data_IF_892156933195
#
_entry.id   IF_892156933195
#
_cell.length_a   1.000
_cell.length_b   1.000
_cell.length_c   1.000
_cell.angle_alpha   90.00
_cell.angle_beta   90.00
_cell.angle_gamma   90.00
#
_symmetry.space_group_name_H-M   'P 1'
#
loop_
_entity.id
_entity.type
_entity.pdbx_description
1 polymer ?
#
# COMPACT_ATOMS: atom_id res chain seq x y z
N UNK A 1 -3.63 8.58 -13.19
CA UNK A 1 -3.95 7.55 -12.25
C UNK A 1 -2.79 6.85 -12.01
N UNK A 2 -3.40 6.07 -10.97
CA UNK A 2 -2.13 4.74 -10.19
C UNK A 2 -3.57 3.85 -10.26
N UNK A 3 -3.18 2.67 -10.91
CA UNK A 3 -4.27 1.49 -11.10
C UNK A 3 -3.72 0.16 -10.63
N UNK A 4 -4.21 -0.68 -9.39
CA UNK A 4 -3.70 -2.02 -9.00
C UNK A 4 -4.05 -2.81 -9.48
N UNK A 5 -3.32 -3.82 -10.17
CA UNK A 5 -3.81 -5.05 -11.39
C UNK A 5 -3.42 -6.26 -10.44
N UNK A 6 -3.85 -7.01 -10.01
CA UNK A 6 -4.11 -8.71 -9.11
C UNK A 6 -3.10 -8.96 -10.72
N UNK A 7 -2.71 -10.02 -9.78
CA UNK A 7 -1.38 -10.75 -10.65
C UNK A 7 -1.30 -11.98 -10.00
N UNK A 8 -1.88 -12.93 -9.58
CA UNK A 8 -1.27 -14.36 -8.77
C UNK A 8 -1.74 -15.62 -9.29
N UNK A 9 -2.25 -16.90 -8.70
CA UNK A 9 -2.35 -17.87 -9.29
C UNK A 9 -4.39 -17.99 -9.61
N UNK A 10 -4.76 -17.70 -9.55
CA UNK A 10 -6.07 -17.42 -10.10
C UNK A 10 -6.08 -16.30 -11.46
N UNK A 11 -5.80 -15.42 -11.17
CA UNK A 11 -6.00 -14.79 -12.61
C UNK A 11 -4.82 -14.81 -13.59
N UNK A 12 -3.95 -15.20 -13.19
CA UNK A 12 -2.67 -14.89 -13.81
C UNK A 12 -2.04 -13.42 -14.71
N UNK A 13 -2.22 -13.54 -15.32
CA UNK A 13 -1.83 -12.10 -16.08
C UNK A 13 -3.15 -11.81 -16.82
N UNK A 14 -4.18 -12.13 -16.92
CA UNK A 14 -5.39 -11.70 -17.53
C UNK A 14 -5.70 -10.26 -17.40
N UNK A 15 -5.61 -10.01 -16.44
CA UNK A 15 -5.45 -8.54 -15.68
C UNK A 15 -4.66 -7.88 -15.91
N UNK A 16 -3.45 -7.86 -15.88
CA UNK A 16 -2.07 -6.69 -16.37
C UNK A 16 -2.29 -7.18 -17.86
N UNK A 17 -3.05 -7.54 -18.68
CA UNK A 17 -3.25 -7.94 -20.11
C UNK A 17 -3.74 -7.00 -20.61
N UNK A 18 -5.06 -7.14 -20.01
CA UNK A 18 -5.95 -6.10 -19.99
C UNK A 18 -5.57 -4.96 -19.47
N UNK A 19 -5.47 -4.24 -18.46
CA UNK A 19 -4.40 -3.20 -17.89
C UNK A 19 -3.32 -2.74 -19.08
N UNK A 20 -2.63 -3.17 -19.82
CA UNK A 20 -1.65 -2.57 -21.06
C UNK A 20 -2.15 -2.46 -22.03
N UNK A 21 -3.31 -3.29 -22.54
CA UNK A 21 -4.70 -2.57 -23.58
C UNK A 21 -4.91 -0.95 -23.16
N UNK A 22 -5.34 -1.16 -21.98
CA UNK A 22 -6.64 0.24 -21.72
C UNK A 22 -5.40 1.08 -21.72
N UNK A 23 -3.78 1.09 -21.15
CA UNK A 23 -3.38 2.10 -20.58
C UNK A 23 -2.75 2.71 -22.27
N UNK A 24 -2.72 2.17 -23.19
CA UNK A 24 -2.34 2.24 -24.80
C UNK A 24 -3.89 2.99 -25.31
N UNK A 25 -5.09 2.74 -24.98
CA UNK A 25 -5.77 2.98 -26.00
C UNK A 25 -6.45 4.76 -25.00
N UNK A 26 -5.90 4.51 -23.82
CA UNK A 26 -6.59 5.90 -23.01
C UNK A 26 -4.77 6.80 -23.29
N UNK A 27 -3.91 6.91 -23.49
CA UNK A 27 -2.98 7.28 -23.49
C UNK A 27 -3.35 9.03 -23.75
N UNK A 28 -4.07 9.06 -24.87
CA UNK A 28 -4.38 10.56 -25.39
C UNK A 28 -5.29 11.34 -23.72
N UNK A 29 -5.49 10.62 -23.02
CA UNK A 29 -6.66 11.20 -22.24
C UNK A 29 -6.48 11.18 -21.01
N UNK A 30 -5.31 10.23 -20.62
CA UNK A 30 -5.23 9.84 -18.83
C UNK A 30 -3.70 9.26 -19.20
N UNK A 31 -2.81 9.80 -18.18
CA UNK A 31 -1.55 9.01 -17.38
C UNK A 31 -2.23 7.56 -17.05
N UNK A 32 -2.14 6.68 -17.49
CA UNK A 32 -2.33 5.27 -16.22
C UNK A 32 -0.81 4.77 -16.12
N UNK A 33 -0.49 4.43 -14.33
CA UNK A 33 0.50 4.03 -13.94
C UNK A 33 0.00 2.32 -13.66
N UNK A 34 0.68 1.42 -14.09
CA UNK A 34 -0.27 -0.22 -13.56
C UNK A 34 0.79 -0.47 -12.49
N UNK A 35 0.05 -0.48 -11.23
CA UNK A 35 1.18 -1.60 -10.26
C UNK A 35 0.75 -3.22 -10.61
N UNK A 36 1.95 -3.53 -10.66
CA UNK A 36 1.83 -5.05 -10.89
C UNK A 36 1.66 -5.45 -8.84
N UNK A 37 0.49 -5.93 -9.01
CA UNK A 37 -0.28 -6.17 -7.65
C UNK A 37 -0.14 -7.59 -7.42
N UNK A 38 0.40 -7.84 -6.00
CA UNK A 38 -0.13 -9.18 -5.02
C UNK A 38 -0.98 -8.75 -3.83
N UNK A 39 -2.18 -9.05 -3.89
CA UNK A 39 -3.22 -8.70 -3.15
C UNK A 39 -3.27 -10.03 -2.32
N UNK A 40 -2.87 -11.16 -2.61
CA UNK A 40 -2.76 -12.43 -2.40
C UNK A 40 -1.40 -12.77 -1.28
N UNK A 41 -0.89 -13.67 -0.69
CA UNK A 41 0.33 -14.16 0.23
C UNK A 41 1.25 -14.61 -0.61
N UNK A 42 2.38 -13.96 -0.71
CA UNK A 42 3.57 -13.92 -1.77
C UNK A 42 4.67 -15.50 -0.98
N UNK A 43 4.66 -15.86 0.47
CA UNK A 43 5.62 -16.26 0.90
C UNK A 43 4.79 -17.53 1.89
N UNK A 44 3.93 -17.13 2.16
CA UNK A 44 3.12 -18.35 3.52
C UNK A 44 1.45 -18.19 2.94
N UNK A 45 1.57 -19.00 1.92
CA UNK A 45 -0.15 -19.47 1.64
C UNK A 45 0.34 -20.93 0.85
N UNK A 46 -0.53 -21.58 0.19
CA UNK A 46 -0.55 -23.23 -0.33
C UNK A 46 -0.12 -22.57 -1.73
N UNK A 47 -0.13 -21.52 -2.42
CA UNK A 47 -0.16 -20.44 -3.09
C UNK A 47 0.56 -19.37 -3.49
N UNK A 48 1.69 -19.21 -2.15
CA UNK A 48 2.54 -17.93 -1.91
C UNK A 48 3.71 -18.17 -3.03
N UNK A 49 4.87 -19.51 -3.53
CA UNK A 49 5.03 -19.81 -4.40
C UNK A 49 4.59 -19.74 -5.60
N UNK A 50 3.37 -19.98 -6.73
CA UNK A 50 3.14 -19.98 -7.10
C UNK A 50 2.64 -18.01 -7.61
N UNK A 51 2.00 -17.65 -6.50
CA UNK A 51 2.19 -15.94 -7.07
C UNK A 51 3.30 -15.89 -7.35
N UNK A 52 4.52 -15.49 -6.60
CA UNK A 52 5.35 -15.35 -6.84
C UNK A 52 5.98 -15.37 -8.31
N UNK A 53 5.67 -16.71 -9.24
CA UNK A 53 6.42 -17.00 -9.96
C UNK A 53 5.52 -16.30 -11.45
N UNK A 54 3.87 -15.60 -11.15
CA UNK A 54 3.01 -14.48 -11.48
C UNK A 54 3.78 -13.25 -11.61
N UNK A 55 4.27 -12.95 -10.08
CA UNK A 55 4.77 -11.88 -9.83
C UNK A 55 5.95 -11.58 -10.93
N UNK A 56 7.33 -12.36 -10.74
CA UNK A 56 8.25 -12.36 -11.38
C UNK A 56 8.01 -12.39 -12.67
N UNK A 57 7.34 -12.91 -13.35
CA UNK A 57 6.83 -13.67 -14.81
C UNK A 57 6.46 -11.93 -15.63
N UNK A 58 5.39 -11.17 -14.70
CA UNK A 58 4.77 -10.35 -15.22
C UNK A 58 6.12 -9.22 -14.96
N UNK A 59 6.52 -8.95 -14.34
CA UNK A 59 7.97 -7.69 -13.74
C UNK A 59 8.65 -8.07 -14.93
N UNK A 60 9.73 -9.44 -15.52
CA UNK A 60 9.97 -9.62 -16.80
C UNK A 60 9.65 -9.54 -17.87
N UNK A 61 8.40 -9.42 -18.14
CA UNK A 61 7.20 -9.58 -19.73
C UNK A 61 6.59 -8.24 -20.07
N UNK A 62 6.57 -7.46 -18.74
CA UNK A 62 5.35 -6.38 -19.61
C UNK A 62 6.26 -5.28 -18.97
N UNK A 63 7.28 -4.15 -19.49
CA UNK A 63 7.83 -3.19 -19.81
C UNK A 63 7.01 -1.69 -18.88
N UNK A 64 5.56 -2.08 -18.96
CA UNK A 64 4.48 -1.14 -19.07
C UNK A 64 3.81 -1.23 -17.29
N UNK A 65 4.76 -1.83 -16.26
CA UNK A 65 5.02 -2.03 -15.24
C UNK A 65 5.38 -0.99 -14.72
N UNK A 66 4.80 0.29 -13.91
CA UNK A 66 5.72 1.42 -13.05
C UNK A 66 6.13 1.42 -11.97
N UNK A 67 5.22 0.25 -11.37
CA UNK A 67 5.58 -0.26 -9.82
C UNK A 67 5.21 -1.75 -9.17
N UNK A 68 5.90 -1.58 -8.24
CA UNK A 68 5.69 -3.17 -7.54
C UNK A 68 4.57 -2.93 -6.13
N UNK A 69 3.72 -3.42 -6.31
CA UNK A 69 2.39 -3.37 -5.42
C UNK A 69 2.48 -4.94 -4.43
N UNK A 70 2.31 -5.20 -3.04
CA UNK A 70 2.12 -5.98 -2.06
C UNK A 70 1.93 -6.05 -1.12
N UNK A 71 0.59 -6.97 -0.57
CA UNK A 71 0.36 -6.72 0.49
C UNK A 71 0.72 -7.61 1.99
N UNK A 72 1.68 -6.66 2.36
CA UNK A 72 2.47 -7.69 3.65
C UNK A 72 1.39 -8.02 4.96
N UNK A 73 0.74 -7.34 5.12
CA UNK A 73 -0.32 -7.68 6.08
C UNK A 73 -1.56 -9.06 6.02
N UNK A 74 -1.66 -9.83 4.48
CA UNK A 74 -2.21 -10.78 4.28
C UNK A 74 -1.30 -11.88 4.68
N UNK A 75 0.33 -11.73 4.68
CA UNK A 75 1.05 -12.70 4.98
C UNK A 75 0.75 -13.42 6.27
N UNK A 76 0.66 -15.01 6.67
CA UNK A 76 0.28 -15.54 7.62
C UNK A 76 1.33 -15.70 8.78
N UNK A 77 2.27 -14.51 9.34
CA UNK A 77 3.21 -14.61 9.99
C UNK A 77 3.74 -13.17 9.92
N UNK A 78 4.63 -12.49 10.72
CA UNK A 78 4.85 -11.68 10.78
C UNK A 78 7.13 -11.41 10.23
N UNK A 79 7.16 -12.36 10.26
CA UNK A 79 8.31 -12.71 9.35
C UNK A 79 8.52 -12.38 8.12
N UNK A 80 7.12 -13.52 7.66
CA UNK A 80 6.62 -13.84 6.24
C UNK A 80 6.38 -12.15 5.85
N UNK A 81 5.62 -11.55 6.24
CA UNK A 81 5.19 -10.00 5.92
C UNK A 81 6.97 -9.17 5.93
N UNK A 82 7.41 -9.30 6.57
CA UNK A 82 8.93 -8.73 6.90
C UNK A 82 9.44 -8.85 5.41
N UNK A 83 9.49 -10.48 5.30
CA UNK A 83 10.12 -10.79 3.68
C UNK A 83 9.99 -10.01 2.63
N UNK A 84 8.68 -10.51 2.78
CA UNK A 84 7.14 -9.39 1.56
C UNK A 84 7.87 -7.80 1.24
N UNK A 85 8.04 -7.04 2.25
CA UNK A 85 8.36 -5.66 2.36
C UNK A 85 10.14 -6.27 1.49
N UNK A 86 10.91 -6.73 2.12
CA UNK A 86 12.02 -6.74 1.79
C UNK A 86 12.44 -7.45 0.34
N UNK A 87 11.55 -8.33 -0.13
CA UNK A 87 11.49 -8.64 -1.73
C UNK A 87 11.41 -7.46 -2.55
N UNK A 88 9.95 -7.00 -2.46
CA UNK A 88 9.39 -5.38 -2.90
C UNK A 88 10.56 -4.70 -2.98
N UNK A 89 10.71 -4.21 -2.12
CA UNK A 89 12.38 -2.79 -2.14
C UNK A 89 13.55 -3.39 -2.74
N UNK A 90 13.84 -4.95 -2.62
CA UNK A 90 14.97 -5.10 -3.31
C UNK A 90 14.50 -5.37 -4.91
N UNK A 91 13.61 -5.70 -5.30
CA UNK A 91 13.08 -5.91 -6.61
C UNK A 91 12.73 -4.45 -7.58
N UNK A 92 11.97 -3.55 -6.88
CA UNK A 92 12.10 -2.49 -6.74
C UNK A 92 13.58 -1.46 -6.72
N UNK A 93 14.12 -1.55 -6.64
CA UNK A 93 15.72 -1.19 -6.22
C UNK A 93 16.61 -1.89 -7.35
N UNK A 94 16.15 -3.13 -8.27
CA UNK A 94 16.49 -3.98 -8.97
C UNK A 94 16.40 -3.73 -10.63
N UNK A 95 14.77 -3.33 -10.91
CA UNK A 95 14.14 -2.83 -11.72
C UNK A 95 14.37 -1.49 -12.00
N UNK A 96 14.33 -0.87 -10.55
CA UNK A 96 14.22 0.79 -10.84
C UNK A 96 12.84 1.22 -11.44
N UNK A 97 11.72 0.62 -10.60
CA UNK A 97 10.50 0.93 -10.28
C UNK A 97 9.80 1.52 -9.11
N UNK A 98 8.71 2.59 -8.72
CA UNK A 98 8.36 2.38 -7.40
C UNK A 98 7.80 1.52 -7.04
N UNK A 99 8.00 1.50 -5.43
CA UNK A 99 6.94 0.61 -4.84
C UNK A 99 5.75 0.98 -3.97
N UNK A 100 4.57 0.03 -3.49
CA UNK A 100 3.41 0.09 -3.04
C UNK A 100 3.20 -0.51 -2.11
N UNK A 101 2.96 -0.61 -0.84
CA UNK A 101 2.39 -1.67 -0.04
C UNK A 101 1.12 -0.57 0.52
N UNK A 102 0.30 -1.98 0.47
CA UNK A 102 -0.92 -1.91 1.26
C UNK A 102 -0.85 -2.22 2.73
N UNK A 103 -0.60 -1.70 3.18
CA UNK A 103 0.47 -1.90 4.84
C UNK A 103 -0.54 -1.35 6.40
N UNK A 104 -0.48 -2.00 7.20
CA UNK A 104 -0.74 -1.89 8.54
C UNK A 104 -2.30 -1.29 8.42
N UNK A 105 -3.23 -2.48 7.63
CA UNK A 105 -4.58 -2.59 8.19
C UNK A 105 -5.46 -2.81 8.77
N UNK A 106 -5.03 -2.23 9.95
CA UNK A 106 -5.52 -3.40 11.30
C UNK A 106 -5.84 -1.56 12.00
N UNK A 107 -7.16 -2.09 12.94
CA UNK A 107 -7.27 -1.23 14.21
C UNK A 107 -7.03 -1.96 15.81
N UNK A 108 -5.87 -3.18 15.51
CA UNK A 108 -5.35 -3.90 16.60
C UNK A 108 -4.38 -3.18 17.10
N UNK A 109 -4.24 -2.61 18.37
CA UNK A 109 -3.16 -2.02 18.65
C UNK A 109 -1.71 -3.13 18.83
N UNK A 110 -2.42 -4.19 19.48
CA UNK A 110 -1.15 -5.54 19.63
C UNK A 110 -0.75 -5.77 18.62
N UNK A 111 -1.24 -5.58 17.21
CA UNK A 111 -0.69 -6.29 16.18
C UNK A 111 1.03 -5.27 16.33
N UNK A 112 2.00 -5.60 15.67
CA UNK A 112 2.98 -4.98 15.24
C UNK A 112 2.83 -3.68 14.36
N UNK A 113 3.50 -2.58 13.99
CA UNK A 113 3.03 -1.93 12.89
C UNK A 113 4.29 -1.91 12.15
N UNK A 114 4.04 -2.56 11.13
CA UNK A 114 4.94 -3.03 10.02
C UNK A 114 6.02 -1.71 9.54
N UNK A 115 5.57 -0.30 9.21
CA UNK A 115 5.76 0.99 8.59
C UNK A 115 7.49 1.41 9.19
N UNK A 116 7.89 0.71 10.55
CA UNK A 116 8.81 0.90 10.85
C UNK A 116 9.89 -0.19 10.71
N UNK A 117 9.06 -1.52 10.02
CA UNK A 117 10.11 -2.17 9.10
C UNK A 117 10.67 -1.81 7.74
N UNK A 118 9.37 -1.02 6.78
CA UNK A 118 9.62 -0.47 6.19
C UNK A 118 11.04 0.41 5.96
N UNK A 119 11.16 1.37 6.47
CA UNK A 119 12.08 2.44 7.14
C UNK A 119 12.92 1.95 7.31
N UNK A 120 13.09 0.97 8.30
CA UNK A 120 14.85 0.26 8.17
C UNK A 120 14.99 -0.35 7.26
N UNK A 121 14.56 -1.06 6.51
CA UNK A 121 14.26 -1.58 5.14
C UNK A 121 15.16 -0.89 4.27
N UNK A 122 14.47 -0.02 4.15
CA UNK A 122 14.76 1.19 2.79
C UNK A 122 16.23 2.01 3.40
N UNK A 123 16.05 2.09 4.90
CA UNK A 123 17.58 2.83 5.51
C UNK A 123 19.09 1.67 5.04
N UNK A 124 18.90 0.52 5.42
CA UNK A 124 19.94 -0.76 5.67
C UNK A 124 19.91 -1.05 3.82
N UNK A 125 18.62 -0.78 3.16
CA UNK A 125 18.96 -1.32 1.66
C UNK A 125 19.56 0.53 0.80
N UNK A 126 19.56 1.79 1.48
CA UNK A 126 19.96 2.82 0.87
C UNK A 126 19.28 3.53 -0.05
N UNK A 127 17.71 3.22 0.64
CA UNK A 127 16.68 4.03 -0.90
C UNK A 127 16.58 5.48 -0.03
N UNK A 128 17.31 6.31 -1.05
CA UNK A 128 16.78 7.83 -0.55
C UNK A 128 16.81 8.71 -2.01
N UNK A 129 16.10 9.78 -1.86
CA UNK A 129 16.07 10.80 -2.51
C UNK A 129 17.18 10.99 -3.49
N UNK A 130 17.93 10.59 -3.05
CA UNK A 130 19.87 10.43 -3.75
C UNK A 130 20.36 9.89 -4.54
N UNK A 131 19.62 8.48 -4.25
CA UNK A 131 19.74 7.41 -4.83
C UNK A 131 18.80 6.95 -5.83
N UNK A 132 17.56 6.89 -5.72
CA UNK A 132 16.62 6.86 -6.66
C UNK A 132 15.63 7.80 -6.93
N UNK A 133 14.65 8.13 -8.02
CA UNK A 133 13.63 8.97 -7.93
C UNK A 133 12.61 8.49 -7.91
N UNK A 134 12.62 7.28 -7.77
CA UNK A 134 11.49 6.65 -7.33
C UNK A 134 11.05 6.63 -5.68
N UNK A 135 9.69 6.40 -5.39
CA UNK A 135 9.27 6.51 -4.23
C UNK A 135 8.16 5.21 -3.86
N UNK A 136 8.30 5.04 -2.57
CA UNK A 136 7.83 4.52 -1.47
C UNK A 136 6.09 5.08 -0.87
N UNK A 137 5.19 4.34 -1.54
CA UNK A 137 3.73 4.76 -1.58
C UNK A 137 3.49 3.56 -0.33
N UNK A 138 2.55 3.92 0.88
CA UNK A 138 2.28 3.42 1.83
C UNK A 138 0.90 3.87 1.92
N UNK A 139 -0.14 2.59 1.58
CA UNK A 139 -1.46 2.37 1.04
C UNK A 139 -2.16 2.39 2.54
N UNK A 140 -3.69 2.88 2.41
CA UNK A 140 -4.49 2.69 4.19
C UNK A 140 -3.53 2.67 5.50
N UNK A 141 -2.79 2.24 5.80
CA UNK A 141 -2.16 2.64 6.97
C UNK A 141 -2.66 2.91 8.59
N UNK A 142 -4.56 2.29 8.45
CA UNK A 142 -4.96 2.43 8.90
C UNK A 142 -4.71 2.49 10.57
N UNK A 143 -3.62 1.55 10.95
CA UNK A 143 -2.89 0.93 12.34
C UNK A 143 -2.73 1.85 12.56
N UNK A 144 -1.88 3.07 12.02
CA UNK A 144 -0.81 4.51 12.66
C UNK A 144 -2.30 5.73 12.73
N UNK A 145 -3.12 5.21 12.83
CA UNK A 145 -4.25 6.71 13.53
C UNK A 145 -3.69 5.98 15.01
N UNK A 146 -3.63 4.85 15.56
CA UNK A 146 -3.47 4.72 17.02
C UNK A 146 -2.51 4.76 17.91
N UNK A 147 -1.08 5.55 16.53
CA UNK A 147 -0.10 6.13 17.33
C UNK A 147 0.02 6.95 18.29
N UNK A 148 0.59 7.05 18.84
CA UNK A 148 0.90 8.16 19.86
C UNK A 148 1.62 9.89 19.21
N UNK A 149 1.54 10.82 20.17
CA UNK A 149 1.96 11.77 19.04
C UNK A 149 3.40 11.74 19.30
N UNK A 150 4.46 10.81 19.91
CA UNK A 150 5.34 10.29 19.93
C UNK A 150 6.12 10.01 18.86
N UNK A 151 5.12 8.90 18.64
CA UNK A 151 5.52 8.02 17.67
C UNK A 151 5.28 8.45 16.36
N UNK A 152 3.88 9.95 16.21
CA UNK A 152 3.91 10.34 15.22
C UNK A 152 5.19 11.25 14.23
N UNK A 153 5.81 11.93 15.55
CA UNK A 153 7.00 12.83 15.35
C UNK A 153 8.11 11.64 15.14
N UNK A 154 8.50 10.97 16.10
CA UNK A 154 9.03 9.76 15.46
C UNK A 154 9.95 8.94 13.93
N UNK A 155 7.89 9.14 13.59
CA UNK A 155 8.07 8.89 12.52
C UNK A 155 8.37 9.34 11.48
N UNK A 156 8.35 10.98 11.63
CA UNK A 156 8.81 11.86 10.77
C UNK A 156 9.78 12.12 10.40
N UNK A 157 10.31 12.32 11.57
CA UNK A 157 12.06 12.30 11.97
C UNK A 157 12.90 10.95 11.38
N UNK A 158 12.39 9.85 11.64
CA UNK A 158 13.18 9.04 10.65
C UNK A 158 13.03 9.12 9.22
N UNK A 159 11.93 9.27 8.48
CA UNK A 159 11.82 9.99 6.95
C UNK A 159 12.86 11.09 6.55
N UNK A 160 12.53 12.11 7.36
CA UNK A 160 12.98 13.22 7.20
C UNK A 160 15.00 13.41 7.30
N UNK A 161 15.43 12.72 8.30
CA UNK A 161 16.79 12.53 8.44
C UNK A 161 17.61 11.87 7.68
N UNK A 162 16.53 10.99 7.19
CA UNK A 162 17.16 9.87 6.11
C UNK A 162 16.77 10.22 5.30
N UNK A 163 16.24 11.40 4.28
CA UNK A 163 15.56 11.91 3.06
C UNK A 163 15.04 11.02 2.09
N UNK A 164 13.67 9.61 3.19
CA UNK A 164 13.38 8.77 2.33
C UNK A 164 11.92 9.60 1.56
N UNK A 165 12.01 9.00 0.18
CA UNK A 165 10.86 9.36 -0.59
C UNK A 165 9.77 8.36 -0.11
N UNK A 166 9.40 8.56 1.05
CA UNK A 166 7.94 8.13 0.80
C UNK A 166 6.82 8.81 1.37
N UNK A 167 5.46 8.20 0.75
CA UNK A 167 4.08 9.28 0.81
C UNK A 167 3.20 8.15 1.15
N UNK A 168 2.11 8.80 1.98
CA UNK A 168 1.17 7.82 2.29
C UNK A 168 -0.01 8.63 1.88
N UNK A 169 -0.75 7.23 1.24
CA UNK A 169 -2.04 7.10 0.78
C UNK A 169 -3.06 7.04 1.51
N UNK A 170 -4.60 7.50 1.88
CA UNK A 170 -5.47 7.39 2.21
C UNK A 170 -6.57 7.32 1.35
N UNK A 171 -7.29 6.49 2.08
CA UNK A 171 -8.43 6.02 1.15
C UNK A 171 -9.67 6.21 1.84
N UNK A 172 -9.85 6.81 2.31
CA UNK A 172 -11.17 6.90 3.06
C UNK A 172 -12.59 6.43 2.93
N UNK A 173 -13.01 6.24 2.03
CA UNK A 173 -14.19 5.42 1.78
C UNK A 173 -14.58 4.24 1.80
N UNK A 174 -13.18 3.42 1.60
CA UNK A 174 -12.86 2.04 1.51
C UNK A 174 -12.27 1.62 3.02
N UNK A 175 -11.62 2.69 3.93
CA UNK A 175 -11.03 2.56 4.79
C UNK A 175 -12.09 2.71 6.10
N UNK A 176 -12.84 3.55 6.04
CA UNK A 176 -14.07 3.61 6.54
C UNK A 176 -14.97 2.81 6.84
N UNK A 177 -15.40 1.82 5.49
CA UNK A 177 -16.37 0.68 5.16
C UNK A 177 -15.57 -0.34 5.77
N UNK A 178 -14.10 -0.72 5.69
CA UNK A 178 -13.75 -2.04 6.04
C UNK A 178 -12.48 -1.78 7.22
N UNK A 179 -12.34 -1.62 7.61
CA UNK A 179 -11.18 -1.00 8.46
C UNK A 179 -11.71 -0.89 10.11
N UNK A 180 -12.98 -0.47 10.53
CA UNK A 180 -13.86 -0.39 11.36
C UNK A 180 -14.77 -1.52 12.12
N UNK A 181 -14.54 -2.66 12.52
CA UNK A 181 -14.74 -4.18 12.55
C UNK A 181 -16.15 -4.19 13.44
N UNK A 182 -17.41 -4.61 13.13
CA UNK A 182 -18.09 -4.73 13.84
C UNK A 182 -17.74 -5.31 15.74
N UNK A 183 -18.67 -4.63 16.51
CA UNK A 183 -18.36 -4.85 17.95
C UNK A 183 -18.57 -5.93 18.76
N UNK A 184 -17.75 -7.03 17.92
CA UNK A 184 -18.50 -8.38 18.53
C UNK A 184 -16.62 -8.79 18.48
N UNK A 185 -15.68 -8.81 18.26
CA UNK A 185 -14.15 -8.61 18.36
C UNK A 185 -14.22 -8.22 19.76
N UNK A 186 -13.43 -9.47 20.46
CA UNK A 186 -12.46 -9.21 21.59
C UNK A 186 -11.99 -8.17 22.91
N UNK A 187 -11.89 -7.14 21.51
CA UNK A 187 -11.33 -5.69 21.74
C UNK A 187 -12.21 -4.86 21.56
N UNK A 188 -13.52 -4.70 21.95
CA UNK A 188 -14.64 -4.11 21.64
C UNK A 188 -14.31 -2.59 22.64
N UNK A 189 -13.68 -1.51 22.35
CA UNK A 189 -13.94 0.09 22.28
C UNK A 189 -15.14 0.24 22.12
N UNK A 190 -15.69 0.73 22.71
CA UNK A 190 -16.97 1.33 23.06
C UNK A 190 -17.26 2.08 22.39
N UNK A 191 -18.63 1.57 21.84
CA UNK A 191 -19.56 2.60 20.06
C UNK A 191 -18.63 3.63 20.08
N UNK A 192 -18.49 4.59 21.40
CA UNK A 192 -18.67 6.48 21.07
C UNK A 192 -16.65 6.67 20.99
N UNK A 193 -16.06 5.74 21.30
CA UNK A 193 -14.34 5.56 21.02
C UNK A 193 -13.69 4.85 20.19
N UNK A 194 -14.41 4.33 19.12
CA UNK A 194 -13.95 3.91 17.92
C UNK A 194 -13.51 4.71 16.79
N UNK A 195 -11.94 4.37 16.17
CA UNK A 195 -11.52 5.30 15.72
C UNK A 195 -11.84 5.03 14.53
N UNK A 196 -11.69 6.26 13.28
CA UNK A 196 -12.80 6.39 12.15
C UNK A 196 -12.04 5.54 11.41
N UNK A 197 -10.78 4.58 11.35
CA UNK A 197 -9.97 3.91 10.72
C UNK A 197 -9.57 4.56 9.43
N UNK A 198 -9.16 5.79 9.15
CA UNK A 198 -8.60 6.41 8.46
C UNK A 198 -7.58 7.50 8.77
N UNK A 199 -6.88 7.51 7.90
CA UNK A 199 -5.14 8.79 8.20
C UNK A 199 -5.63 9.89 7.90
N UNK A 200 -4.77 10.41 9.05
CA UNK A 200 -5.44 12.08 9.78
C UNK A 200 -4.75 13.18 8.51
N UNK A 201 -4.84 12.77 7.01
CA UNK A 201 -3.68 13.34 6.06
C UNK A 201 -3.24 14.92 6.73
N UNK A 202 -4.33 15.98 6.85
CA UNK A 202 -4.09 17.29 7.16
C UNK A 202 -3.36 17.77 8.67
N UNK A 203 -3.47 16.74 9.47
CA UNK A 203 -2.61 17.11 10.52
C UNK A 203 -1.20 16.43 9.86
N UNK A 204 -1.08 14.96 9.36
CA UNK A 204 0.21 14.25 8.81
C UNK A 204 0.82 15.54 8.36
N UNK A 205 0.33 16.29 7.51
CA UNK A 205 1.02 17.29 6.38
C UNK A 205 1.57 18.23 7.15
N UNK A 206 0.94 19.18 8.18
CA UNK A 206 0.82 20.37 8.72
C UNK A 206 1.60 20.26 9.58
N UNK A 207 1.41 19.22 10.57
CA UNK A 207 2.50 18.85 11.79
C UNK A 207 3.50 18.19 11.90
N UNK A 208 3.75 17.20 11.58
CA UNK A 208 4.78 16.59 10.91
C UNK A 208 5.72 16.71 9.60
N UNK A 209 5.01 17.53 8.28
CA UNK A 209 5.24 17.30 7.22
C UNK A 209 5.72 16.37 6.42
N UNK A 210 4.79 15.40 6.51
CA UNK A 210 4.96 14.30 5.82
C UNK A 210 4.08 14.43 4.42
N UNK A 211 4.53 13.66 3.42
CA UNK A 211 3.76 13.71 2.16
C UNK A 211 2.74 12.83 2.51
N UNK A 212 1.69 12.90 1.34
CA UNK A 212 0.31 12.63 2.02
C UNK A 212 -0.28 12.60 0.63
N UNK A 213 -1.06 11.81 0.07
CA UNK A 213 -2.31 11.98 -0.93
C UNK A 213 -3.25 11.11 -0.56
N UNK A 214 -4.85 11.50 -1.38
CA UNK A 214 -5.87 11.19 -1.16
C UNK A 214 -6.51 10.18 -2.20
N UNK A 215 -7.15 9.05 -2.24
CA UNK A 215 -7.15 8.18 -3.80
C UNK A 215 -8.62 7.70 -3.55
N UNK A 216 -8.92 7.43 -4.79
CA UNK A 216 -10.13 6.64 -5.09
C UNK A 216 -9.85 5.18 -4.65
N UNK A 217 -10.09 4.20 -4.15
CA UNK A 217 -9.76 3.10 -4.32
C UNK A 217 -10.55 2.31 -4.81
N UNK A 218 -11.41 1.48 -4.31
CA UNK A 218 -12.52 0.22 -5.44
C UNK A 218 -13.85 1.77 -5.96
N UNK A 219 -13.99 0.93 -7.17
CA UNK A 219 -15.60 1.80 -7.46
C UNK A 219 -16.43 0.50 -7.85
N UNK A 220 -17.31 0.38 -6.87
CA UNK A 220 -18.43 -0.59 -7.45
C UNK A 220 -18.45 -1.63 -7.33
N UNK A 221 -17.14 -2.59 -6.32
CA UNK A 221 -16.95 -4.44 -6.12
C UNK A 221 -17.05 -4.73 -4.74
N UNK A 222 -16.80 -5.97 -4.81
CA UNK A 222 -17.21 -6.38 -2.99
C UNK A 222 -16.39 -6.16 -2.31
N UNK A 223 -15.13 -5.13 -1.99
CA UNK A 223 -14.72 -4.24 -1.14
C UNK A 223 -15.59 -2.66 -0.90
N UNK A 224 -16.04 -2.21 -2.10
CA UNK A 224 -16.71 -1.19 -2.20
C UNK A 224 -17.72 -0.82 -2.91
N UNK A 225 -18.55 -1.41 -2.83
CA UNK A 225 -19.87 -1.92 -3.27
C UNK A 225 -20.87 -0.26 -3.87
N UNK A 226 -20.32 0.84 -3.43
CA UNK A 226 -20.92 2.18 -3.83
C UNK A 226 -19.30 3.02 -4.44
N UNK A 227 -19.76 4.18 -4.67
CA UNK A 227 -18.25 4.47 -5.01
C UNK A 227 -18.82 5.49 -6.65
N UNK A 228 -18.40 6.80 -6.53
CA UNK A 228 -17.84 7.59 -7.80
C UNK A 228 -16.54 7.22 -8.32
N UNK A 229 -15.85 7.39 -9.51
CA UNK A 229 -14.67 7.47 -10.00
C UNK A 229 -14.51 9.36 -9.77
N UNK A 230 -14.85 9.92 -9.07
CA UNK A 230 -14.23 11.08 -8.86
C UNK A 230 -13.76 11.80 -7.50
N UNK A 231 -12.69 12.44 -7.63
CA UNK A 231 -11.67 12.60 -6.57
C UNK A 231 -12.50 13.64 -5.41
N UNK A 232 -13.01 14.18 -6.48
CA UNK A 232 -13.81 15.67 -5.79
C UNK A 232 -14.66 15.03 -4.76
N UNK A 233 -15.79 13.80 -4.63
CA UNK A 233 -15.96 13.24 -3.40
C UNK A 233 -15.64 13.15 -2.37
N UNK A 234 -14.60 13.17 -2.81
CA UNK A 234 -13.46 13.15 -1.24
C UNK A 234 -13.12 13.96 -0.50
N UNK A 235 -13.74 15.18 -0.84
CA UNK A 235 -13.26 16.84 -0.34
C UNK A 235 -14.50 17.26 0.71
#
# INVERSE_FOLDING_TARGET
>A
MTTFVEVDHTVQLICLEAAVVLKHQWEDSCDIRIVCFAQDPIFCSEYGEQNMIYLETALDTYSQIGVIGTTPCVESSAEAAKQNIEWAIDRALQLNKHVDFHLDYSLDSNKETLVWHVLHTLKQRRWTARSTDKRVMLDHCTRLTLLTENEWAQLATEIHENELSVSFVDLPTSDMYMASPPGTSGDCQPPQNRPRGTLQVLEMIRKHNLDAVIGVNNVGNPFTPWGLPDPFSLA
#
